data_IF_436770026095
#
_entry.id   IF_436770026095
#
_cell.length_a   1.000
_cell.length_b   1.000
_cell.length_c   1.000
_cell.angle_alpha   90.00
_cell.angle_beta   90.00
_cell.angle_gamma   90.00
#
_symmetry.space_group_name_H-M   'P 1'
#
loop_
_entity.id
_entity.type
_entity.pdbx_description
1 polymer ?
#
# COMPACT_ATOMS: atom_id res chain seq x y z
N UNK A 1 -17.99 -0.07 3.90
CA UNK A 1 -17.53 -1.10 2.88
C UNK A 1 -18.22 -1.89 2.41
N UNK A 2 -17.84 -2.59 0.48
CA UNK A 2 -18.72 -3.04 0.04
C UNK A 2 -18.54 -4.23 0.15
N UNK A 3 -20.12 -4.87 0.68
CA UNK A 3 -19.65 -6.49 1.37
C UNK A 3 -19.52 -7.21 0.08
N UNK A 4 -18.96 -8.44 0.77
CA UNK A 4 -18.10 -9.19 0.02
C UNK A 4 -19.48 -10.50 -0.47
N UNK A 5 -19.68 -10.71 -1.71
CA UNK A 5 -20.82 -11.29 -2.16
C UNK A 5 -20.55 -13.03 -2.33
N UNK A 6 -20.67 -13.88 -2.89
CA UNK A 6 -19.97 -15.31 -3.03
C UNK A 6 -20.38 -15.47 -4.34
N UNK A 7 -21.77 -14.96 -4.52
CA UNK A 7 -21.22 -14.63 -6.15
C UNK A 7 -21.02 -13.91 -7.22
N UNK A 8 -20.60 -13.15 -6.90
CA UNK A 8 -19.45 -12.27 -7.27
C UNK A 8 -17.96 -12.69 -7.84
N UNK A 9 -17.66 -13.35 -6.26
CA UNK A 9 -16.46 -14.50 -6.17
C UNK A 9 -16.68 -15.88 -6.94
N UNK A 10 -17.52 -16.25 -7.10
CA UNK A 10 -17.85 -17.36 -8.08
C UNK A 10 -17.77 -17.07 -9.15
N UNK A 11 -18.45 -16.18 -9.77
CA UNK A 11 -18.27 -15.99 -11.34
C UNK A 11 -16.94 -15.39 -11.71
N UNK A 12 -16.05 -14.47 -11.07
CA UNK A 12 -14.57 -14.67 -11.34
C UNK A 12 -13.67 -15.24 -11.11
N UNK A 13 -14.32 -16.37 -10.78
CA UNK A 13 -14.08 -18.34 -10.48
C UNK A 13 -12.26 -17.86 -9.51
N UNK A 14 -12.75 -17.34 -8.09
CA UNK A 14 -12.34 -17.62 -7.17
C UNK A 14 -12.17 -18.45 -6.57
N UNK A 15 -12.87 -19.45 -6.58
CA UNK A 15 -12.83 -20.83 -6.31
C UNK A 15 -11.91 -22.05 -6.81
N UNK A 16 -11.31 -21.55 -8.16
CA UNK A 16 -10.61 -22.43 -8.61
C UNK A 16 -9.24 -22.49 -8.23
N UNK A 17 -8.34 -23.98 -7.80
CA UNK A 17 -6.99 -23.43 -7.23
C UNK A 17 -6.54 -24.49 -8.44
N UNK A 18 -5.19 -24.82 -8.20
CA UNK A 18 -4.35 -25.95 -8.72
C UNK A 18 -4.43 -27.31 -8.86
N UNK A 19 -4.08 -28.08 -9.88
CA UNK A 19 -4.05 -29.14 -9.46
C UNK A 19 -3.63 -29.99 -7.85
N UNK A 20 -4.46 -30.71 -7.86
CA UNK A 20 -4.22 -32.13 -6.82
C UNK A 20 -2.63 -32.62 -6.58
N UNK A 21 -2.22 -32.84 -7.54
CA UNK A 21 -0.70 -33.09 -7.58
C UNK A 21 0.85 -32.09 -6.81
N UNK A 22 0.01 -30.25 -6.89
CA UNK A 22 0.80 -29.46 -6.46
C UNK A 22 0.13 -28.85 -5.15
N UNK A 23 -0.58 -29.21 -4.36
CA UNK A 23 -1.25 -28.78 -2.98
C UNK A 23 -0.32 -29.08 -2.00
N UNK A 24 -0.46 -27.80 -1.40
CA UNK A 24 0.25 -27.66 -0.05
C UNK A 24 -0.31 -28.11 1.02
N UNK A 25 0.31 -28.99 1.84
CA UNK A 25 -0.31 -29.66 2.98
C UNK A 25 -1.64 -29.20 3.90
N UNK A 26 -0.78 -27.75 4.51
CA UNK A 26 -1.74 -26.35 5.07
C UNK A 26 -2.66 -25.75 4.83
N UNK A 27 -2.62 -25.93 3.09
CA UNK A 27 -4.33 -25.24 2.35
C UNK A 27 -5.29 -26.34 2.52
N UNK A 28 -5.20 -27.86 3.39
CA UNK A 28 -6.56 -28.56 3.24
C UNK A 28 -7.61 -27.82 3.86
N UNK A 29 -7.50 -26.58 4.65
CA UNK A 29 -8.75 -26.76 5.48
C UNK A 29 -9.53 -25.28 4.46
N UNK A 30 -8.86 -25.01 3.41
CA UNK A 30 -9.28 -24.22 2.76
C UNK A 30 -9.88 -24.63 1.46
N UNK A 31 -9.62 -25.87 1.15
CA UNK A 31 -10.33 -26.42 0.05
C UNK A 31 -11.36 -27.40 0.15
N UNK A 32 -12.30 -27.09 -0.73
CA UNK A 32 -13.96 -27.40 -0.56
C UNK A 32 -13.44 -29.05 -1.01
N UNK A 33 -13.09 -29.05 -2.05
CA UNK A 33 -13.84 -30.61 -3.05
C UNK A 33 -12.81 -30.61 -3.77
N UNK A 34 -12.28 -31.76 -4.42
CA UNK A 34 -11.60 -32.11 -5.71
C UNK A 34 -12.48 -32.16 -6.85
N UNK A 35 -12.55 -31.82 -8.03
CA UNK A 35 -13.24 -31.83 -9.35
C UNK A 35 -11.80 -31.90 -10.71
N UNK A 36 -12.34 -33.38 -11.16
CA UNK A 36 -11.12 -32.70 -12.75
C UNK A 36 -9.62 -32.78 -12.37
N UNK A 37 -9.45 -33.42 -11.36
CA UNK A 37 -8.19 -33.26 -11.03
C UNK A 37 -7.45 -31.92 -10.50
N UNK A 38 -8.32 -31.26 -10.32
CA UNK A 38 -7.94 -29.46 -9.91
C UNK A 38 -8.87 -29.18 -7.89
N UNK A 39 -8.35 -28.85 -7.51
CA UNK A 39 -8.83 -28.46 -6.08
C UNK A 39 -9.61 -26.65 -6.50
N UNK A 40 -10.89 -27.37 -5.48
CA UNK A 40 -11.93 -26.36 -5.15
C UNK A 40 -11.67 -25.73 -3.83
N UNK A 41 -11.63 -24.14 -3.67
CA UNK A 41 -11.29 -23.45 -2.32
C UNK A 41 -12.69 -23.20 -1.93
N UNK A 42 -13.09 -23.34 -0.95
CA UNK A 42 -13.85 -22.45 -0.05
C UNK A 42 -14.27 -21.51 0.01
N UNK A 43 -15.31 -20.73 -0.62
CA UNK A 43 -15.47 -19.59 -1.15
C UNK A 43 -16.12 -18.97 0.55
N UNK A 44 -16.17 -19.75 1.61
CA UNK A 44 -17.18 -18.96 2.79
C UNK A 44 -15.61 -18.65 3.38
N UNK A 45 -14.71 -19.75 3.09
CA UNK A 45 -13.51 -19.29 4.18
C UNK A 45 -12.99 -18.09 3.34
N UNK A 46 -12.99 -17.97 1.95
CA UNK A 46 -12.35 -17.14 1.39
C UNK A 46 -13.17 -15.80 2.19
N UNK A 47 -14.20 -15.63 1.75
CA UNK A 47 -14.94 -14.62 2.14
C UNK A 47 -14.55 -14.32 3.94
N UNK A 48 -14.50 -14.92 4.34
CA UNK A 48 -14.19 -14.85 6.20
C UNK A 48 -12.57 -13.90 6.04
N UNK A 49 -12.16 -14.58 5.36
CA UNK A 49 -10.23 -14.02 5.29
C UNK A 49 -10.22 -12.91 4.83
N UNK A 50 -11.42 -12.73 3.79
CA UNK A 50 -11.37 -11.59 2.78
C UNK A 50 -11.66 -10.33 3.58
N UNK A 51 -12.78 -10.77 4.27
CA UNK A 51 -13.01 -9.72 5.38
C UNK A 51 -12.43 -9.14 6.41
N UNK A 52 -11.40 -10.19 6.96
CA UNK A 52 -10.64 -9.81 8.00
C UNK A 52 -9.22 -8.79 7.58
N UNK A 53 -9.22 -9.66 6.34
CA UNK A 53 -7.70 -8.55 5.60
C UNK A 53 -8.25 -7.34 5.04
N UNK A 54 -9.42 -6.99 4.74
CA UNK A 54 -10.16 -5.51 4.31
C UNK A 54 -9.93 -4.98 5.33
N UNK A 55 -10.36 -4.98 7.07
CA UNK A 55 -10.84 -4.57 7.95
C UNK A 55 -8.66 -4.54 8.13
N UNK A 56 -7.98 -5.19 7.80
CA UNK A 56 -6.66 -4.84 8.50
C UNK A 56 -6.36 -3.66 7.34
N UNK A 57 -6.14 -4.16 6.20
CA UNK A 57 -5.79 -2.90 5.49
C UNK A 57 -6.55 -1.28 5.61
N UNK A 58 -7.55 -1.64 5.86
CA UNK A 58 -8.52 0.02 6.31
C UNK A 58 -7.73 0.38 7.17
N UNK A 59 -7.68 -0.56 8.41
CA UNK A 59 -6.94 0.30 9.53
C UNK A 59 -5.74 0.82 9.27
N UNK A 60 -4.78 -0.13 7.87
CA UNK A 60 -3.35 0.55 8.13
C UNK A 60 -3.56 1.73 7.20
N UNK A 61 -4.43 1.58 6.04
CA UNK A 61 -4.68 3.29 5.33
C UNK A 61 -5.41 4.28 6.36
N UNK A 62 -6.14 4.19 7.14
CA UNK A 62 -6.05 5.13 8.51
C UNK A 62 -5.17 5.77 8.97
N UNK A 63 -3.68 4.91 9.12
CA UNK A 63 -2.70 5.69 10.11
C UNK A 63 -2.27 6.58 8.87
N UNK A 64 -2.40 6.29 7.59
CA UNK A 64 -1.85 7.13 6.44
C UNK A 64 -0.23 6.09 5.93
N UNK A 65 -0.27 5.37 6.60
CA UNK A 65 1.33 4.85 6.16
C UNK A 65 0.73 4.04 5.05
N UNK A 66 1.73 4.06 4.06
CA UNK A 66 1.81 3.49 2.71
C UNK A 66 2.06 1.84 2.88
N UNK A 67 1.20 1.27 1.87
CA UNK A 67 0.42 -0.21 1.91
C UNK A 67 1.92 -0.41 0.73
N UNK A 68 2.84 -1.52 0.57
CA UNK A 68 3.38 -1.74 -0.66
C UNK A 68 2.77 -3.26 -0.96
N UNK A 69 2.16 -3.01 -2.57
CA UNK A 69 1.36 -3.71 -3.56
C UNK A 69 2.64 -4.36 -4.18
N UNK A 70 2.96 -6.02 -4.27
CA UNK A 70 3.92 -6.59 -5.07
C UNK A 70 2.78 -7.73 -5.83
N UNK A 71 3.30 -7.78 -7.23
CA UNK A 71 2.38 -8.22 -8.33
C UNK A 71 2.82 -8.56 -9.86
N UNK A 72 4.32 -9.15 -9.61
CA UNK A 72 5.42 -9.66 -10.57
C UNK A 72 4.67 -10.85 -12.25
N UNK A 73 3.51 -10.89 -11.73
CA UNK A 73 2.92 -12.14 -12.43
C UNK A 73 2.36 -11.86 -13.70
N UNK A 74 2.27 -11.91 -14.66
CA UNK A 74 1.62 -11.76 -15.74
C UNK A 74 0.43 -10.74 -15.97
N UNK A 75 -0.21 -11.52 -15.53
CA UNK A 75 -1.85 -11.35 -15.14
C UNK A 75 -2.23 -10.17 -14.01
N UNK A 76 -1.81 -10.21 -12.80
CA UNK A 76 -2.00 -9.11 -12.06
C UNK A 76 -1.12 -7.75 -12.19
N UNK A 77 -0.26 -8.06 -13.35
CA UNK A 77 0.37 -6.80 -13.45
C UNK A 77 -0.16 -5.39 -13.83
N UNK A 78 -1.39 -5.96 -15.17
CA UNK A 78 -2.34 -5.09 -15.78
C UNK A 78 -3.68 -4.57 -15.09
N UNK A 79 -4.05 -5.88 -14.28
CA UNK A 79 -4.87 -5.22 -12.92
C UNK A 79 -4.68 -4.48 -11.97
N UNK A 80 -3.07 -4.76 -11.31
CA UNK A 80 -2.70 -3.73 -10.47
C UNK A 80 -2.66 -2.56 -10.52
N UNK A 81 -1.96 -2.21 -11.70
CA UNK A 81 -1.83 -0.98 -12.24
C UNK A 81 -3.15 0.16 -12.60
N UNK A 82 -3.90 -0.92 -12.91
CA UNK A 82 -5.55 -0.18 -13.32
C UNK A 82 -5.97 0.55 -11.82
N UNK A 83 -5.61 0.10 -10.69
CA UNK A 83 -6.36 0.09 -9.38
C UNK A 83 -5.12 1.36 -8.52
N UNK A 84 -4.19 0.84 -8.30
CA UNK A 84 -3.31 1.83 -7.97
C UNK A 84 -2.94 3.36 -8.13
N UNK A 85 -3.39 3.42 -9.66
CA UNK A 85 -3.00 4.29 -9.85
C UNK A 85 -4.17 6.12 -9.16
N UNK A 86 -5.53 5.22 -8.59
CA UNK A 86 -6.09 6.28 -7.52
C UNK A 86 -5.99 6.45 -6.60
N UNK A 87 -5.15 5.80 -5.70
CA UNK A 87 -4.52 5.39 -4.55
C UNK A 87 -3.35 5.84 -4.17
N UNK A 88 -2.38 6.54 -5.49
CA UNK A 88 -1.02 6.74 -4.56
C UNK A 88 -0.47 5.85 -3.80
N UNK A 89 -0.03 4.59 -3.93
CA UNK A 89 0.78 3.91 -2.85
C UNK A 89 1.73 3.34 -4.09
N UNK A 90 2.83 2.75 -3.12
CA UNK A 90 3.86 1.93 -3.79
C UNK A 90 3.44 0.54 -4.39
N UNK A 91 3.95 0.46 -5.14
CA UNK A 91 4.23 -0.72 -6.05
C UNK A 91 5.46 -1.58 -7.05
N UNK A 92 5.23 -2.91 -6.94
CA UNK A 92 6.23 -3.77 -7.80
C UNK A 92 5.68 -4.39 -8.82
N UNK A 93 5.62 -4.48 -9.66
CA UNK A 93 4.97 -5.35 -11.23
C UNK A 93 6.25 -6.25 -12.14
N UNK A 94 7.45 -5.88 -11.65
CA UNK A 94 8.81 -6.14 -12.64
C UNK A 94 9.06 -7.28 -12.21
N UNK A 95 10.35 -7.00 -11.19
CA UNK A 95 11.11 -8.12 -10.23
C UNK A 95 11.44 -7.21 -9.12
N UNK A 96 11.12 -8.57 -7.99
CA UNK A 96 11.04 -7.86 -6.99
C UNK A 96 13.11 -8.32 -6.85
N UNK A 97 13.62 -7.50 -6.61
CA UNK A 97 15.29 -7.27 -5.92
C UNK A 97 15.15 -7.68 -4.40
N UNK A 98 16.44 -8.80 -3.98
CA UNK A 98 16.85 -9.19 -2.62
C UNK A 98 16.66 -7.91 -2.45
N UNK A 99 16.63 -7.78 -0.93
CA UNK A 99 16.67 -6.34 -0.25
C UNK A 99 15.82 -5.49 0.15
N UNK A 100 14.78 -5.32 -0.83
CA UNK A 100 14.25 -4.09 -1.14
C UNK A 100 13.34 -3.80 0.12
N UNK A 101 13.43 -4.58 1.11
CA UNK A 101 13.20 -4.13 2.18
C UNK A 101 13.88 -4.47 3.51
N UNK A 102 14.70 -5.11 3.17
CA UNK A 102 15.76 -5.71 4.78
C UNK A 102 17.01 -4.73 4.37
N UNK A 103 17.09 -4.25 2.94
CA UNK A 103 18.29 -3.11 3.09
C UNK A 103 17.69 -1.94 2.02
N UNK A 104 16.71 -1.53 2.51
CA UNK A 104 16.30 -0.47 2.20
C UNK A 104 17.06 1.05 1.92
N UNK A 105 18.21 1.19 2.88
CA UNK A 105 19.14 2.64 2.15
C UNK A 105 19.39 2.28 1.56
N UNK A 106 20.09 0.97 0.86
CA UNK A 106 21.36 0.79 -0.06
C UNK A 106 20.01 1.17 -1.62
N UNK A 107 18.89 0.42 -1.39
CA UNK A 107 17.34 1.03 -2.52
C UNK A 107 17.45 2.33 -2.47
N UNK A 108 17.31 2.88 -1.85
CA UNK A 108 17.00 4.39 -1.98
C UNK A 108 17.99 5.18 -2.64
N UNK A 109 19.36 4.76 -1.72
CA UNK A 109 20.76 5.40 -2.83
C UNK A 109 20.37 4.92 -4.33
N UNK A 110 19.90 3.44 -4.31
CA UNK A 110 19.65 3.46 -6.25
C UNK A 110 18.39 4.40 -7.00
N UNK A 111 17.62 4.32 -5.81
CA UNK A 111 16.41 5.81 -6.51
C UNK A 111 16.79 6.91 -6.90
N UNK A 112 17.89 7.57 -5.56
CA UNK A 112 18.47 8.87 -5.87
C UNK A 112 19.15 9.05 -6.76
N UNK A 113 19.80 8.08 -7.27
CA UNK A 113 20.47 7.91 -8.81
C UNK A 113 19.43 8.74 -10.11
N UNK A 114 18.41 7.42 -9.93
CA UNK A 114 17.12 8.21 -10.67
C UNK A 114 17.07 9.76 -10.81
N UNK A 115 17.19 10.19 -9.21
CA UNK A 115 16.73 11.76 -9.61
C UNK A 115 17.94 12.52 -10.02
N UNK A 116 19.18 11.96 -10.05
CA UNK A 116 20.45 12.70 -10.52
C UNK A 116 20.53 12.67 -11.69
N UNK A 117 20.42 11.36 -12.14
CA UNK A 117 19.95 11.46 -14.02
C UNK A 117 19.30 12.32 -14.23
N UNK A 118 17.94 12.66 -14.03
CA UNK A 118 16.65 13.36 -14.14
C UNK A 118 17.55 15.34 -13.96
N UNK A 119 17.94 15.10 -12.96
CA UNK A 119 18.12 16.53 -13.27
C UNK A 119 19.62 16.99 -13.67
N UNK A 120 20.31 16.37 -13.93
CA UNK A 120 21.84 16.53 -15.00
C UNK A 120 21.07 16.35 -16.36
N UNK A 121 19.79 15.64 -17.01
CA UNK A 121 18.91 16.42 -17.89
C UNK A 121 18.42 17.67 -18.27
N UNK A 122 17.87 18.15 -17.00
CA UNK A 122 17.32 19.39 -17.02
C UNK A 122 18.48 20.50 -16.71
N UNK A 123 19.39 20.45 -16.40
CA UNK A 123 20.71 21.29 -16.23
C UNK A 123 21.38 21.25 -17.34
N UNK A 124 20.74 20.42 -18.11
CA UNK A 124 21.85 20.27 -19.67
C UNK A 124 23.07 19.82 -19.35
N UNK A 125 23.87 18.93 -18.25
CA UNK A 125 24.98 18.62 -17.93
C UNK A 125 25.45 17.17 -18.92
N UNK A 126 24.73 16.91 -18.90
CA UNK A 126 24.51 15.39 -19.93
C UNK A 126 25.04 15.57 -21.47
N UNK A 127 25.18 17.09 -21.58
CA UNK A 127 25.39 17.45 -22.83
C UNK A 127 26.97 17.64 -23.23
N UNK A 128 27.58 17.29 -22.12
CA UNK A 128 28.94 17.79 -21.52
C UNK A 128 29.52 16.33 -21.63
N UNK A 129 29.02 15.15 -21.53
CA UNK A 129 29.47 13.90 -21.58
C UNK A 129 29.70 13.57 -23.26
N UNK A 130 30.53 12.42 -22.82
CA UNK A 130 30.75 11.38 -23.98
C UNK A 130 28.96 10.77 -24.69
N UNK A 131 29.11 10.70 -26.11
CA UNK A 131 27.94 10.40 -26.97
C UNK A 131 27.33 8.47 -26.19
N UNK A 132 28.84 7.85 -25.68
CA UNK A 132 28.78 6.56 -25.14
C UNK A 132 28.16 6.58 -24.02
N UNK A 133 28.50 7.69 -23.01
CA UNK A 133 28.26 7.90 -21.36
C UNK A 133 26.62 8.10 -21.57
N UNK A 134 26.25 9.37 -22.22
CA UNK A 134 24.71 9.60 -22.31
C UNK A 134 24.00 8.51 -22.92
N UNK A 135 24.19 7.48 -23.85
CA UNK A 135 23.20 6.50 -24.24
C UNK A 135 23.28 5.40 -22.78
N UNK A 136 24.48 5.32 -22.14
CA UNK A 136 24.61 4.29 -21.26
C UNK A 136 24.05 4.61 -19.90
N UNK A 137 24.45 6.09 -19.60
CA UNK A 137 22.93 6.69 -18.54
C UNK A 137 21.34 6.63 -18.83
N UNK A 138 21.47 6.76 -20.22
CA UNK A 138 19.74 6.59 -20.68
C UNK A 138 19.06 5.19 -20.63
N UNK A 139 19.81 4.47 -20.83
CA UNK A 139 19.80 3.06 -20.42
C UNK A 139 19.65 2.28 -19.35
N UNK A 140 20.37 2.84 -17.90
CA UNK A 140 20.51 2.69 -17.16
C UNK A 140 19.19 3.44 -16.26
N UNK A 141 18.82 4.65 -16.48
CA UNK A 141 17.94 5.24 -16.52
C UNK A 141 16.47 4.15 -16.30
N UNK A 142 16.17 3.93 -17.48
CA UNK A 142 15.18 3.37 -18.20
C UNK A 142 14.92 2.05 -17.45
N UNK A 143 16.18 1.63 -17.03
CA UNK A 143 16.20 0.76 -16.13
C UNK A 143 15.73 0.52 -15.07
N UNK A 144 16.80 1.66 -14.15
CA UNK A 144 16.03 1.99 -12.93
C UNK A 144 14.46 2.44 -12.96
N UNK A 145 14.16 3.23 -13.83
CA UNK A 145 12.81 3.39 -13.77
C UNK A 145 11.74 2.49 -13.92
N UNK A 146 11.99 1.80 -14.60
CA UNK A 146 10.84 0.25 -14.80
C UNK A 146 11.07 -0.88 -13.96
N UNK A 147 11.68 -0.55 -13.02
CA UNK A 147 12.17 -1.51 -12.05
C UNK A 147 11.52 -0.49 -10.57
N UNK A 148 12.19 0.32 -10.55
CA UNK A 148 11.79 1.08 -9.00
C UNK A 148 11.62 2.33 -8.99
N UNK A 149 10.69 2.47 -10.35
CA UNK A 149 9.96 4.23 -10.39
C UNK A 149 8.61 4.37 -9.71
N UNK A 150 7.99 3.03 -9.35
CA UNK A 150 7.07 2.90 -8.77
C UNK A 150 7.01 3.05 -6.74
N UNK A 151 8.75 2.94 -6.88
CA UNK A 151 8.69 2.88 -4.96
C UNK A 151 9.53 4.34 -5.15
N UNK A 152 9.80 5.39 -5.33
CA UNK A 152 10.32 6.59 -6.04
C UNK A 152 9.72 7.44 -4.23
N UNK A 153 9.03 7.85 -4.66
CA UNK A 153 7.88 8.36 -3.73
C UNK A 153 8.34 7.70 -1.88
N UNK A 154 8.50 5.97 -1.85
CA UNK A 154 8.46 5.82 -0.45
C UNK A 154 10.12 5.89 0.20
N UNK A 155 9.40 6.95 1.07
CA UNK A 155 10.31 7.43 1.89
C UNK A 155 11.03 6.54 3.72
N UNK A 156 9.80 5.76 3.73
CA UNK A 156 10.13 4.65 4.94
C UNK A 156 9.77 3.29 4.49
N UNK A 157 10.06 2.25 5.08
CA UNK A 157 9.37 1.14 5.08
C UNK A 157 7.67 1.66 5.37
N UNK A 158 7.03 0.50 4.43
CA UNK A 158 5.89 0.72 4.24
C UNK A 158 4.93 0.05 5.52
N UNK A 159 4.15 -0.15 5.85
CA UNK A 159 2.80 -0.75 7.01
C UNK A 159 2.82 -1.68 7.05
N UNK A 160 2.36 -2.23 5.76
CA UNK A 160 2.14 -3.89 5.26
C UNK A 160 2.33 -3.73 4.09
N UNK A 161 2.46 -5.22 3.49
CA UNK A 161 2.42 -5.90 1.85
C UNK A 161 1.75 -6.17 1.48
N UNK A 162 0.95 -6.00 0.20
CA UNK A 162 -0.03 -7.09 -0.22
C UNK A 162 0.51 -7.25 -1.40
N UNK A 163 0.46 -8.88 -1.47
CA UNK A 163 1.30 -9.98 -2.51
C UNK A 163 -0.09 -10.59 -3.51
N UNK A 164 0.67 -10.52 -4.41
CA UNK A 164 -0.37 -11.54 -5.25
C UNK A 164 0.75 -12.85 -5.51
N UNK A 165 0.10 -14.06 -5.21
CA UNK A 165 0.96 -15.33 -5.19
C UNK A 165 2.44 -15.17 -4.32
N UNK A 166 2.42 -16.16 -3.03
CA UNK A 166 3.01 -16.26 -2.59
C UNK A 166 3.66 -17.09 -2.80
N UNK A 167 4.06 -18.23 -3.98
CA UNK A 167 5.00 -18.96 -3.79
C UNK A 167 6.04 -18.18 -4.97
N UNK A 168 5.42 -17.23 -5.99
CA UNK A 168 6.53 -16.52 -6.84
C UNK A 168 7.26 -15.15 -6.06
N UNK A 169 6.53 -15.00 -4.94
CA UNK A 169 7.28 -13.43 -4.10
C UNK A 169 7.97 -14.10 -2.54
N UNK A 170 8.06 -15.12 -2.71
CA UNK A 170 8.87 -15.98 -1.55
C UNK A 170 9.85 -14.76 -0.79
N UNK A 171 10.44 -14.36 -1.79
CA UNK A 171 11.53 -13.36 -0.80
C UNK A 171 10.93 -11.85 -0.47
N UNK A 172 9.80 -11.41 -1.17
CA UNK A 172 9.15 -10.17 -0.81
C UNK A 172 8.42 -10.84 0.89
N UNK A 173 8.18 -11.51 0.90
CA UNK A 173 7.53 -12.46 2.24
C UNK A 173 8.52 -12.70 3.40
N UNK A 174 9.30 -13.52 2.99
CA UNK A 174 10.32 -13.58 4.06
C UNK A 174 11.15 -12.45 4.59
N UNK A 175 11.22 -11.20 3.25
CA UNK A 175 11.77 -9.70 4.23
C UNK A 175 10.58 -9.06 5.45
N UNK A 176 9.24 -9.20 4.78
CA UNK A 176 8.58 -8.41 5.29
C UNK A 176 8.27 -8.92 6.73
N UNK A 177 8.68 -10.20 6.53
CA UNK A 177 8.19 -11.37 8.22
C UNK A 177 9.66 -11.04 9.27
N UNK A 178 11.02 -10.55 8.40
CA UNK A 178 12.01 -10.52 9.21
C UNK A 178 12.25 -8.62 9.59
N UNK A 179 11.40 -8.13 9.28
CA UNK A 179 11.40 -6.55 9.69
C UNK A 179 9.76 -6.62 10.63
N UNK A 180 9.06 -7.72 10.91
CA UNK A 180 7.61 -7.79 11.58
C UNK A 180 6.79 -7.11 10.61
N UNK A 181 6.58 -6.58 9.26
CA UNK A 181 5.70 -5.99 8.59
C UNK A 181 4.46 -6.68 8.63
N UNK A 182 3.01 -6.34 8.58
CA UNK A 182 1.91 -7.22 8.05
C UNK A 182 2.19 -7.77 6.68
N UNK A 183 1.56 -8.33 6.77
CA UNK A 183 2.06 -8.94 5.08
C UNK A 183 0.00 -9.64 5.21
N UNK A 184 -0.22 -9.31 3.95
CA UNK A 184 -1.50 -9.75 3.40
C UNK A 184 -1.03 -10.24 2.07
N UNK A 185 -1.93 -11.64 1.94
CA UNK A 185 -1.64 -11.82 0.58
C UNK A 185 -2.85 -13.13 0.07
N UNK A 186 -3.06 -12.82 -1.57
CA UNK A 186 -3.69 -13.84 -2.44
C UNK A 186 -3.03 -14.82 -2.24
N UNK A 187 -3.40 -16.35 -1.94
CA UNK A 187 -3.00 -17.94 -1.45
C UNK A 187 -3.68 -18.69 -2.07
N UNK A 188 -2.90 -19.55 -3.18
CA UNK A 188 -3.55 -20.36 -3.52
C UNK A 188 -3.49 -21.99 -3.34
N UNK A 189 -3.70 -23.26 -3.93
CA UNK A 189 -3.85 -24.09 -2.99
C UNK A 189 -2.38 -24.87 -3.34
N UNK A 190 -1.25 -24.46 -3.88
CA UNK A 190 -0.26 -24.82 -3.62
C UNK A 190 0.60 -23.79 -3.24
N UNK A 191 0.23 -22.82 -2.18
CA UNK A 191 1.23 -22.08 -1.30
C UNK A 191 1.04 -22.52 0.11
N UNK A 192 1.66 -22.10 0.98
CA UNK A 192 1.51 -22.10 2.45
C UNK A 192 1.07 -21.04 2.68
N UNK A 193 -0.09 -20.85 3.29
CA UNK A 193 -0.79 -19.83 4.13
C UNK A 193 -0.39 -19.34 5.71
N UNK A 194 0.51 -20.21 6.07
CA UNK A 194 0.87 -20.00 7.54
C UNK A 194 2.13 -18.42 7.37
N UNK A 195 2.66 -18.58 6.17
CA UNK A 195 3.56 -17.68 5.86
C UNK A 195 3.49 -16.24 5.86
N UNK A 196 2.25 -15.89 5.94
CA UNK A 196 1.60 -14.75 6.07
C UNK A 196 0.34 -14.51 6.98
N UNK A 197 0.43 -13.02 7.56
CA UNK A 197 -0.36 -12.63 8.62
C UNK A 197 -1.72 -12.75 8.68
N UNK A 198 -2.33 -12.21 7.17
CA UNK A 198 -3.53 -11.95 6.48
C UNK A 198 -3.53 -12.60 5.14
N UNK A 199 -4.02 -14.28 5.10
CA UNK A 199 -4.07 -15.10 3.89
C UNK A 199 -5.46 -15.05 3.61
N UNK A 200 -5.26 -14.79 2.15
CA UNK A 200 -6.91 -14.70 1.22
C UNK A 200 -6.66 -16.03 0.36
N UNK A 201 -7.31 -16.84 0.63
CA UNK A 201 -7.54 -18.60 0.03
C UNK A 201 -8.36 -17.94 -1.18
N UNK A 202 -7.26 -17.67 -2.56
CA UNK A 202 -8.13 -17.44 -3.51
C UNK A 202 -7.58 -17.76 -4.98
N UNK A 203 -7.67 -17.84 -6.02
CA UNK A 203 -7.04 -18.30 -7.60
C UNK A 203 -6.16 -17.16 -7.94
N UNK A 204 -5.02 -17.20 -8.00
CA UNK A 204 -4.11 -16.31 -7.94
C UNK A 204 -3.61 -15.87 -9.58
N UNK A 205 -3.96 -16.71 -10.73
CA UNK A 205 -4.18 -17.06 -11.95
C UNK A 205 -4.50 -16.70 -12.91
N UNK A 206 -5.86 -16.02 -12.43
CA UNK A 206 -7.29 -16.16 -13.31
C UNK A 206 -7.21 -14.02 -13.07
N UNK A 207 -7.25 -13.48 -14.54
CA UNK A 207 -7.19 -12.33 -14.10
C UNK A 207 -8.21 -11.59 -13.66
N UNK A 208 -9.51 -12.68 -13.95
CA UNK A 208 -11.01 -11.99 -12.94
C UNK A 208 -10.81 -12.11 -11.82
N UNK A 209 -10.50 -13.42 -10.89
CA UNK A 209 -9.91 -13.67 -9.75
C UNK A 209 -9.38 -12.40 -9.00
N UNK A 210 -8.34 -12.22 -9.24
CA UNK A 210 -7.39 -10.82 -9.31
C UNK A 210 -8.07 -9.72 -9.18
N UNK A 211 -8.67 -9.55 -10.08
CA UNK A 211 -9.46 -8.32 -10.41
C UNK A 211 -10.49 -7.74 -9.74
N UNK A 212 -11.16 -9.07 -9.24
CA UNK A 212 -12.14 -8.78 -8.28
C UNK A 212 -12.09 -8.29 -6.81
N UNK A 213 -10.87 -9.35 -6.19
CA UNK A 213 -10.26 -9.39 -5.01
C UNK A 213 -9.45 -8.07 -4.93
N UNK A 214 -8.66 -7.48 -5.77
CA UNK A 214 -8.08 -6.57 -5.59
C UNK A 214 -9.16 -5.35 -5.68
N UNK A 215 -10.13 -5.20 -5.99
CA UNK A 215 -11.66 -4.12 -6.62
C UNK A 215 -12.16 -3.89 -4.79
N UNK A 216 -12.31 -5.17 -4.15
CA UNK A 216 -12.57 -5.04 -2.72
C UNK A 216 -11.33 -4.27 -1.75
N UNK A 217 -9.99 -4.98 -1.99
CA UNK A 217 -9.20 -4.32 -1.22
C UNK A 217 -8.96 -2.96 -0.97
N UNK A 218 -8.78 -2.94 -2.69
CA UNK A 218 -8.69 -1.28 -3.12
C UNK A 218 -9.82 -0.28 -2.37
N UNK A 219 -10.96 -0.70 -2.55
CA UNK A 219 -12.57 0.34 -1.95
C UNK A 219 -12.48 0.07 -0.74
N UNK A 220 -11.65 -0.81 0.43
CA UNK A 220 -11.74 -0.77 1.85
C UNK A 220 -10.25 0.16 1.79
N UNK A 221 -9.24 0.48 1.67
CA UNK A 221 -8.24 1.21 1.35
C UNK A 221 -8.45 2.90 1.05
N UNK A 222 -9.23 3.10 -0.04
CA UNK A 222 -10.20 3.90 -0.08
C UNK A 222 -11.04 4.70 0.58
N UNK A 223 -11.68 4.22 1.35
CA UNK A 223 -12.53 4.43 2.16
C UNK A 223 -11.73 4.79 3.79
N UNK A 224 -10.28 3.99 4.04
CA UNK A 224 -9.86 4.51 5.19
C UNK A 224 -8.82 5.80 5.00
N UNK A 225 -8.29 5.73 3.68
CA UNK A 225 -7.89 7.42 3.34
C UNK A 225 -8.92 8.22 3.79
N UNK A 226 -10.53 7.63 2.92
CA UNK A 226 -11.28 9.17 3.14
C UNK A 226 -11.58 9.21 4.48
N UNK A 227 -11.60 8.04 5.41
CA UNK A 227 -11.81 8.54 7.10
C UNK A 227 -10.48 9.24 7.59
N UNK A 228 -9.68 8.96 7.45
CA UNK A 228 -8.50 9.68 7.81
C UNK A 228 -8.28 11.16 7.51
N UNK A 229 -9.06 11.36 6.37
CA UNK A 229 -8.70 12.68 5.55
C UNK A 229 -9.97 13.74 6.32
N UNK A 230 -11.22 13.21 6.25
CA UNK A 230 -12.42 13.94 7.37
C UNK A 230 -11.82 13.84 9.30
N UNK A 231 -11.21 13.07 9.48
CA UNK A 231 -10.75 12.95 10.83
C UNK A 231 -9.21 14.19 10.73
N UNK A 232 -8.37 14.27 9.75
CA UNK A 232 -7.53 15.35 10.04
C UNK A 232 -8.20 16.72 9.99
N UNK A 233 -9.68 17.05 8.62
CA UNK A 233 -10.11 18.34 8.58
C UNK A 233 -10.79 18.56 9.95
N UNK A 234 -11.61 17.84 10.43
CA UNK A 234 -12.09 17.76 11.58
C UNK A 234 -11.07 18.45 12.81
N UNK A 235 -9.98 17.57 12.73
CA UNK A 235 -8.96 18.40 13.85
C UNK A 235 -8.30 19.82 13.60
N UNK A 236 -8.07 20.35 12.08
CA UNK A 236 -8.09 21.52 11.87
C UNK A 236 -9.08 22.28 12.55
N UNK A 237 -10.47 22.13 12.12
CA UNK A 237 -11.28 23.31 12.26
C UNK A 237 -11.13 23.43 14.19
N UNK A 238 -10.95 22.08 15.26
CA UNK A 238 -10.95 22.47 15.87
C UNK A 238 -9.76 23.34 16.53
N UNK A 239 -8.48 22.84 15.66
CA UNK A 239 -7.76 23.87 16.52
C UNK A 239 -7.63 25.32 15.98
N UNK A 240 -8.37 25.72 14.70
CA UNK A 240 -8.41 27.06 14.16
C UNK A 240 -9.18 27.62 15.57
N UNK A 241 -10.41 26.99 15.80
CA UNK A 241 -11.73 27.21 16.81
C UNK A 241 -10.56 27.58 18.51
N UNK A 242 -9.96 26.58 18.89
CA UNK A 242 -9.03 26.85 19.93
C UNK A 242 -8.33 28.16 19.80
N UNK A 243 -7.23 28.47 18.93
CA UNK A 243 -7.12 29.34 18.88
C UNK A 243 -7.66 30.54 18.83
N UNK A 244 -8.71 30.41 18.09
CA UNK A 244 -9.66 32.10 17.86
C UNK A 244 -10.14 32.40 19.58
N UNK A 245 -10.37 31.26 20.32
CA UNK A 245 -10.98 31.22 21.53
C UNK A 245 -10.25 31.76 22.65
N UNK A 246 -8.57 31.46 22.25
CA UNK A 246 -7.58 31.81 23.17
C UNK A 246 -6.99 33.52 22.77
N UNK A 247 -7.09 33.54 21.70
CA UNK A 247 -6.64 35.48 20.84
C UNK A 247 -7.83 35.86 21.96
N UNK A 248 -9.03 35.84 21.33
CA UNK A 248 -10.33 36.71 21.70
C UNK A 248 -10.50 36.52 23.44
N UNK A 249 -9.72 35.99 24.25
CA UNK A 249 -9.16 35.56 25.59
C UNK A 249 -8.46 36.49 26.14
N UNK A 250 -7.28 36.57 25.61
CA UNK A 250 -5.92 37.17 25.46
C UNK A 250 -6.52 38.91 25.15
N UNK A 251 -7.02 39.16 24.27
CA UNK A 251 -8.01 40.48 23.49
C UNK A 251 -8.40 41.21 25.19
N UNK A 252 -9.17 39.96 25.73
CA UNK A 252 -10.10 40.44 26.78
C UNK A 252 -9.54 41.07 28.47
N UNK A 253 -8.39 40.02 28.14
CA UNK A 253 -7.64 40.40 29.20
C UNK A 253 -6.87 41.83 29.18
N UNK A 254 -6.39 42.07 27.95
CA UNK A 254 -5.59 43.09 27.74
C UNK A 254 -6.44 44.75 28.07
N UNK A 255 -7.86 44.66 27.26
CA UNK A 255 -8.87 45.67 27.72
C UNK A 255 -9.30 45.88 29.26
N UNK A 256 -9.20 45.03 29.72
CA UNK A 256 -9.72 44.85 31.42
C UNK A 256 -8.27 45.84 32.59
N UNK A 257 -6.79 45.33 31.98
CA UNK A 257 -5.58 45.73 32.29
C UNK A 257 -5.81 47.20 31.94
N UNK A 258 -6.06 47.39 30.79
CA UNK A 258 -6.26 49.26 30.26
C UNK A 258 -7.05 50.07 30.82
N UNK A 259 -8.40 49.28 31.31
CA UNK A 259 -9.44 50.08 31.38
C UNK A 259 -9.12 50.40 33.59
N UNK A 260 -8.42 49.31 33.95
CA UNK A 260 -7.58 49.72 35.27
C UNK A 260 -6.81 50.44 35.69
N UNK A 261 -5.83 50.56 34.53
CA UNK A 261 -4.75 51.79 34.95
C UNK A 261 -5.30 52.93 34.08
N UNK A 262 -6.37 53.68 33.17
CA UNK A 262 -6.48 54.68 33.32
C UNK A 262 -7.41 54.79 34.69
N UNK A 263 -8.45 53.82 35.11
CA UNK A 263 -9.05 54.43 36.47
C UNK A 263 -7.98 54.41 37.56
N UNK A 264 -6.66 53.97 37.35
CA UNK A 264 -5.77 54.48 38.84
C UNK A 264 -5.37 55.90 38.74
N UNK A 265 -5.02 56.51 37.22
CA UNK A 265 -4.69 57.16 36.86
C UNK A 265 -5.62 59.05 37.12
N UNK A 266 -7.24 58.19 37.15
CA UNK A 266 -7.71 59.20 37.15
C UNK A 266 -8.42 59.67 38.82
N UNK A 267 -7.95 58.63 39.78
CA UNK A 267 -7.67 58.68 41.14
C UNK A 267 -6.26 59.47 41.60
N UNK A 268 -5.63 59.36 41.08
CA UNK A 268 -4.40 60.52 41.30
C UNK A 268 -4.00 61.95 41.15
N UNK A 269 -5.00 62.70 40.20
CA UNK A 269 -5.48 63.37 40.03
C UNK A 269 -6.44 64.53 40.71
#
# INVERSE_FOLDING_TARGET
>A
MKKVEINHLLDAGVHFGHLTSKRHPNMSPYIFMEKNGMHIIDLNKTKAKLDQALLGLKKVAKTGRKILFVATKKQSKFVLEKYIKNVNMPYITERWYGGMLTNFVTIRKTVKKLDIIDRMKEDGTIQTLSKRERLQMERDRAKLEKYLGSISEMNRLPAAVFVVDILREKIAIQEASKLNIKTFAMVDTNSNPDLVDFPIPSNDDASKSIDVILSYVFGAIEEGLNEREKELKAQKIQSEKKEKETVDSEDSQEEIVDQSNKNIEKWQK
#
